data_IF_598495893789
#
_entry.id   IF_598495893789
#
_cell.length_a   1.000
_cell.length_b   1.000
_cell.length_c   1.000
_cell.angle_alpha   90.00
_cell.angle_beta   90.00
_cell.angle_gamma   90.00
#
_symmetry.space_group_name_H-M   'P 1'
#
loop_
_entity.id
_entity.type
_entity.pdbx_description
1 polymer ?
#
# COMPACT_ATOMS: atom_id res chain seq x y z
N UNK A 1 -13.15 -9.89 -7.97
CA UNK A 1 -13.20 -9.50 -6.97
C UNK A 1 -14.19 -8.43 -6.34
N UNK A 2 -15.37 -8.09 -6.94
CA UNK A 2 -16.42 -7.57 -6.69
C UNK A 2 -16.88 -7.87 -5.78
N UNK A 3 -16.83 -9.29 -5.02
CA UNK A 3 -17.56 -10.23 -4.23
C UNK A 3 -16.52 -9.86 -2.50
N UNK A 4 -15.34 -9.78 -2.42
CA UNK A 4 -14.62 -9.09 -1.45
C UNK A 4 -14.85 -7.79 -1.09
N UNK A 5 -15.34 -6.87 -2.54
CA UNK A 5 -15.74 -5.24 -2.11
C UNK A 5 -16.92 -5.04 -1.26
N UNK A 6 -17.41 -5.60 -1.28
CA UNK A 6 -18.82 -5.97 -0.74
C UNK A 6 -18.98 -6.63 0.10
N UNK A 7 -17.97 -7.59 0.57
CA UNK A 7 -18.08 -8.26 1.86
C UNK A 7 -16.92 -7.12 2.96
N UNK A 8 -15.89 -6.95 2.50
CA UNK A 8 -15.30 -6.13 3.17
C UNK A 8 -16.39 -4.75 3.60
N UNK A 9 -17.07 -4.22 2.96
CA UNK A 9 -17.59 -3.51 3.61
C UNK A 9 -19.00 -3.32 4.29
N UNK A 10 -19.48 -4.78 4.00
CA UNK A 10 -20.19 -5.15 4.84
C UNK A 10 -20.21 -5.42 6.33
N UNK A 11 -18.99 -6.23 6.34
CA UNK A 11 -18.31 -6.80 7.65
C UNK A 11 -18.23 -5.28 8.33
N UNK A 12 -17.40 -4.12 7.44
CA UNK A 12 -16.67 -2.94 8.35
C UNK A 12 -18.12 -2.45 9.01
N UNK A 13 -19.17 -2.45 8.26
CA UNK A 13 -20.56 -1.66 9.04
C UNK A 13 -21.47 -2.69 10.00
N UNK A 14 -21.15 -3.71 10.15
CA UNK A 14 -21.76 -4.88 10.58
C UNK A 14 -20.90 -4.34 12.20
N UNK A 15 -19.81 -4.58 11.94
CA UNK A 15 -19.28 -4.85 13.47
C UNK A 15 -18.01 -3.52 14.02
N UNK A 16 -18.78 -2.55 13.18
CA UNK A 16 -18.36 -1.23 13.70
C UNK A 16 -18.98 -0.12 14.90
N UNK A 17 -20.08 -1.02 15.31
CA UNK A 17 -20.21 -1.50 16.71
C UNK A 17 -19.62 -1.62 18.05
N UNK A 18 -18.96 -2.97 17.49
CA UNK A 18 -17.68 -3.12 18.36
C UNK A 18 -16.19 -2.67 18.38
N UNK A 19 -16.11 -1.61 17.50
CA UNK A 19 -15.06 -1.05 17.04
C UNK A 19 -13.61 -1.70 16.54
N UNK A 20 -14.20 -3.09 15.75
CA UNK A 20 -13.66 -3.71 15.00
C UNK A 20 -13.24 -2.96 13.52
N UNK A 21 -12.57 -3.07 12.65
CA UNK A 21 -11.85 -2.65 11.64
C UNK A 21 -11.48 -3.70 10.50
N UNK A 22 -12.32 -3.77 9.09
CA UNK A 22 -12.10 -4.42 8.27
C UNK A 22 -11.99 -3.83 6.86
N UNK A 23 -10.51 -4.20 6.43
CA UNK A 23 -9.87 -3.86 5.24
C UNK A 23 -9.55 -5.08 4.04
N UNK A 24 -9.78 -4.70 3.14
CA UNK A 24 -8.79 -5.64 2.43
C UNK A 24 -7.60 -4.74 1.72
N UNK A 25 -6.65 -5.79 2.04
CA UNK A 25 -5.12 -5.90 1.25
C UNK A 25 -4.88 -6.39 -0.18
N UNK A 26 -4.73 -5.81 -1.24
CA UNK A 26 -5.11 -6.16 -2.69
C UNK A 26 -3.92 -5.62 -3.44
N UNK A 27 -2.70 -6.50 -3.15
CA UNK A 27 -1.21 -6.57 -3.69
C UNK A 27 -1.30 -6.76 -5.17
N UNK A 28 -0.04 -6.01 -5.92
CA UNK A 28 -0.06 -6.46 -6.90
C UNK A 28 0.27 -8.17 -7.08
N UNK A 29 1.16 -8.31 -8.13
CA UNK A 29 2.11 -9.75 -8.47
C UNK A 29 3.34 -9.07 -7.34
N UNK A 30 3.23 -9.93 -6.17
CA UNK A 30 4.21 -10.33 -5.19
C UNK A 30 5.48 -11.51 -5.15
N UNK A 31 6.14 -11.18 -4.98
CA UNK A 31 7.94 -12.13 -4.88
C UNK A 31 7.37 -12.90 -3.52
N UNK A 32 6.39 -14.12 -3.56
CA UNK A 32 6.02 -15.05 -2.58
C UNK A 32 7.22 -16.20 -2.97
N UNK A 33 7.37 -17.19 -1.73
CA UNK A 33 7.41 -18.70 -1.81
C UNK A 33 6.33 -18.98 -2.84
N UNK A 34 5.09 -19.17 -2.58
CA UNK A 34 3.62 -19.58 -3.09
C UNK A 34 4.01 -19.26 -4.73
N UNK A 35 4.21 -18.08 -4.76
CA UNK A 35 4.38 -17.60 -6.26
C UNK A 35 5.69 -17.91 -7.57
N UNK A 36 6.64 -17.96 -6.28
CA UNK A 36 8.03 -18.84 -7.01
C UNK A 36 7.68 -20.50 -7.20
N UNK A 37 6.76 -21.20 -6.53
CA UNK A 37 6.67 -21.99 -7.03
C UNK A 37 5.36 -22.77 -7.52
N UNK A 38 4.33 -21.73 -7.69
CA UNK A 38 3.62 -21.64 -9.07
C UNK A 38 4.08 -21.82 -10.33
N UNK A 39 5.07 -20.64 -10.08
CA UNK A 39 5.47 -19.93 -11.80
C UNK A 39 6.76 -20.19 -12.36
N UNK A 40 7.35 -21.10 -11.20
CA UNK A 40 9.26 -20.29 -11.30
C UNK A 40 9.65 -19.11 -11.26
N UNK A 41 10.88 -18.87 -11.79
CA UNK A 41 11.12 -17.41 -11.35
C UNK A 41 11.40 -16.50 -12.66
N UNK A 42 10.94 -15.53 -12.21
CA UNK A 42 10.38 -14.34 -12.62
C UNK A 42 11.25 -13.36 -12.60
N UNK A 43 11.54 -12.53 -13.96
CA UNK A 43 12.53 -11.85 -13.78
C UNK A 43 12.58 -10.78 -12.82
N UNK A 44 13.95 -10.21 -12.63
CA UNK A 44 13.99 -8.94 -11.21
C UNK A 44 13.35 -7.95 -11.59
N UNK A 45 12.67 -7.50 -10.15
CA UNK A 45 12.33 -5.99 -10.44
C UNK A 45 10.67 -6.02 -10.82
N UNK A 46 10.13 -7.47 -11.71
CA UNK A 46 8.91 -7.41 -12.33
C UNK A 46 8.00 -7.74 -11.40
N UNK A 47 8.10 -8.30 -9.56
CA UNK A 47 7.00 -8.69 -8.60
C UNK A 47 7.46 -7.38 -7.55
N UNK A 48 6.44 -7.12 -7.40
CA UNK A 48 6.06 -6.19 -5.72
C UNK A 48 6.91 -7.55 -4.43
N UNK A 49 7.75 -6.39 -4.11
CA UNK A 49 8.57 -7.24 -2.94
C UNK A 49 7.19 -7.47 -1.71
N UNK A 50 7.63 -8.63 -1.31
CA UNK A 50 6.67 -9.07 0.34
C UNK A 50 6.86 -8.28 0.68
N UNK A 51 7.98 -7.58 1.43
CA UNK A 51 8.41 -6.65 2.49
C UNK A 51 7.41 -5.12 2.03
N UNK A 52 7.47 -4.92 0.94
CA UNK A 52 6.57 -3.94 0.54
C UNK A 52 5.33 -4.00 0.95
N UNK A 53 4.69 -5.08 0.67
CA UNK A 53 3.25 -6.00 0.93
C UNK A 53 2.74 -5.54 2.76
N UNK A 54 3.97 -5.80 3.40
CA UNK A 54 3.56 -6.60 4.36
C UNK A 54 3.98 -5.08 5.79
N UNK A 55 4.81 -3.97 4.69
CA UNK A 55 4.57 -2.54 6.03
C UNK A 55 3.57 -1.90 5.26
N UNK A 56 2.46 -1.72 4.03
CA UNK A 56 1.02 -1.15 3.69
C UNK A 56 0.35 -2.03 4.66
N UNK A 57 0.43 -3.55 4.95
CA UNK A 57 -0.29 -3.93 5.32
C UNK A 57 0.09 -3.74 7.20
N UNK A 58 0.87 -2.89 7.78
CA UNK A 58 0.95 -2.79 8.89
C UNK A 58 0.50 -1.27 9.26
N UNK A 59 0.38 -0.39 7.98
CA UNK A 59 -0.30 0.95 8.09
C UNK A 59 -1.48 0.64 8.18
N UNK A 60 -2.21 0.08 7.32
CA UNK A 60 -3.49 -0.62 7.73
C UNK A 60 -4.37 -0.61 8.76
N UNK A 61 -3.53 -1.49 9.60
CA UNK A 61 -3.61 -1.91 10.90
C UNK A 61 -3.97 -0.85 11.42
N UNK A 62 -2.41 0.13 11.82
CA UNK A 62 -2.31 0.90 12.06
C UNK A 62 -3.25 2.49 12.28
N UNK A 63 -3.64 2.49 11.42
CA UNK A 63 -4.58 3.52 10.54
C UNK A 63 -6.08 3.75 11.27
N UNK A 64 -7.00 4.51 10.72
CA UNK A 64 -8.52 4.64 11.32
C UNK A 64 -9.13 4.28 10.63
N UNK A 65 -8.61 3.28 9.13
CA UNK A 65 -9.52 3.21 8.05
C UNK A 65 -10.11 2.00 7.80
N UNK A 66 -11.31 1.64 7.91
CA UNK A 66 -12.40 0.61 7.59
C UNK A 66 -13.16 0.11 6.29
N UNK A 67 -13.85 -0.37 5.97
CA UNK A 67 -14.21 -0.54 4.80
C UNK A 67 -13.62 -0.14 3.53
N UNK A 68 -12.48 -0.30 3.52
CA UNK A 68 -11.20 0.17 1.95
C UNK A 68 -10.76 -1.04 1.61
N UNK A 69 -10.90 -1.19 0.07
CA UNK A 69 -9.58 -2.02 -0.55
C UNK A 69 -8.39 -1.16 -0.93
N UNK A 70 -7.33 -1.56 0.07
CA UNK A 70 -5.93 -0.96 -0.40
C UNK A 70 -5.31 -1.71 -1.29
N UNK A 71 -5.44 -1.31 -2.45
CA UNK A 71 -4.23 -1.56 -3.23
C UNK A 71 -3.20 -1.15 -2.87
N UNK A 72 -2.23 -2.33 -3.27
CA UNK A 72 -0.40 -2.27 -2.92
C UNK A 72 0.01 -2.25 -4.66
N UNK A 73 0.63 -1.29 -5.05
CA UNK A 73 1.27 -1.60 -6.17
C UNK A 73 2.78 -1.22 -6.17
N UNK A 74 3.84 -1.61 -7.15
CA UNK A 74 4.83 -1.38 -7.27
C UNK A 74 5.29 0.30 -8.12
N UNK A 75 4.05 0.67 -9.17
CA UNK A 75 4.51 2.27 -9.55
C UNK A 75 2.86 2.20 -8.89
N UNK A 76 3.29 3.39 -8.14
CA UNK A 76 2.18 4.42 -7.94
C UNK A 76 1.30 5.40 -9.21
N UNK A 77 0.59 5.16 -9.87
CA UNK A 77 0.01 5.62 -10.62
C UNK A 77 -0.10 7.44 -10.26
N UNK A 78 -0.72 7.82 -8.84
CA UNK A 78 0.08 8.83 -8.44
C UNK A 78 0.61 9.27 -7.34
N UNK A 79 2.37 8.36 -7.45
CA UNK A 79 3.20 9.09 -7.17
C UNK A 79 3.52 10.74 -7.85
N UNK A 80 3.50 10.55 -9.04
CA UNK A 80 4.15 11.65 -9.64
C UNK A 80 2.88 12.88 -9.18
N UNK A 81 2.20 12.66 -9.04
CA UNK A 81 0.56 13.44 -8.62
C UNK A 81 1.26 14.27 -6.99
N UNK A 82 1.72 13.26 -6.07
CA UNK A 82 2.23 13.31 -5.26
C UNK A 82 3.60 13.98 -4.43
N UNK A 83 4.74 13.67 -5.51
CA UNK A 83 5.99 14.65 -5.44
C UNK A 83 5.77 15.52 -6.01
N UNK A 84 4.63 16.12 -6.88
CA UNK A 84 4.61 17.42 -7.72
C UNK A 84 4.29 18.32 -6.28
N UNK A 85 4.00 17.80 -5.23
CA UNK A 85 4.18 19.31 -4.27
C UNK A 85 5.08 20.18 -3.95
N UNK A 86 5.30 21.39 -4.55
CA UNK A 86 6.44 21.89 -4.88
C UNK A 86 7.12 22.41 -3.56
N UNK A 87 5.92 22.20 -2.17
CA UNK A 87 6.90 22.64 -1.19
C UNK A 87 7.67 21.18 -0.65
N UNK A 88 7.23 20.09 -0.77
CA UNK A 88 8.35 19.16 -0.17
C UNK A 88 9.23 19.11 -0.83
N UNK A 89 10.15 19.03 -2.46
CA UNK A 89 11.01 19.63 -2.88
C UNK A 89 11.85 21.25 -2.33
N UNK A 90 10.56 21.92 -2.45
CA UNK A 90 11.29 24.13 -1.69
C UNK A 90 12.02 23.05 -0.50
N UNK A 91 11.62 22.48 0.39
CA UNK A 91 11.74 22.13 1.87
C UNK A 91 13.42 21.56 1.91
N UNK A 92 12.99 20.18 0.90
CA UNK A 92 14.29 19.40 0.78
C UNK A 92 15.70 20.42 -0.02
N UNK A 93 15.35 21.41 -0.91
CA UNK A 93 16.14 22.33 -1.36
C UNK A 93 17.00 23.27 -0.10
N UNK A 94 15.73 23.36 0.84
CA UNK A 94 16.19 24.73 1.93
C UNK A 94 17.06 23.86 2.87
N UNK A 95 16.86 22.60 2.63
CA UNK A 95 17.44 21.78 4.21
C UNK A 95 18.54 21.45 3.31
N UNK A 96 19.03 20.60 1.99
CA UNK A 96 20.14 20.58 1.28
C UNK A 96 21.60 21.62 1.84
N UNK A 97 20.70 23.61 1.22
CA UNK A 97 21.64 24.01 1.37
C UNK A 97 22.26 24.40 3.04
N UNK A 98 21.53 23.95 3.98
CA UNK A 98 21.73 24.02 5.26
C UNK A 98 22.83 23.15 5.72
N UNK A 99 23.43 21.99 4.96
CA UNK A 99 24.74 21.08 5.10
C UNK A 99 26.02 21.40 4.60
N UNK A 100 25.75 22.44 3.79
CA UNK A 100 27.23 23.25 3.16
C UNK A 100 27.65 24.49 4.42
N UNK A 101 27.57 24.79 5.11
CA UNK A 101 28.15 25.86 6.10
C UNK A 101 28.89 25.03 7.32
#
# INVERSE_FOLDING_TARGET
KAAMVNLTQALADEWAGEGIRVNCVNPERTATPMRTKAFGQEPEGSLLSSEAVARTSLDVLLSALTGHVIDVRQQDPTAGAAESSGFEQALASVLDRQADV
#
